data_IF_841287046654
#
_entry.id   IF_841287046654
#
_cell.length_a   1.000
_cell.length_b   1.000
_cell.length_c   1.000
_cell.angle_alpha   90.00
_cell.angle_beta   90.00
_cell.angle_gamma   90.00
#
_symmetry.space_group_name_H-M   'P 1'
#
loop_
_entity.id
_entity.type
_entity.pdbx_description
1 polymer ?
#
# COMPACT_ATOMS: atom_id res chain seq x y z
N UNK A 1 -27.89 -2.12 29.86
CA UNK A 1 -27.56 -2.79 29.08
C UNK A 1 -27.44 -2.86 27.53
N UNK A 2 -28.84 -3.76 27.44
CA UNK A 2 -29.63 -3.67 26.16
C UNK A 2 -29.11 -2.53 25.16
N UNK A 3 -29.33 -1.54 25.69
CA UNK A 3 -29.12 -0.86 24.29
C UNK A 3 -27.25 -0.15 24.33
N UNK A 4 -26.51 -0.30 25.79
CA UNK A 4 -25.12 -0.12 25.12
C UNK A 4 -24.56 -1.29 24.34
N UNK A 5 -24.83 -2.41 24.86
CA UNK A 5 -24.43 -3.51 24.31
C UNK A 5 -24.74 -3.73 22.57
N UNK A 6 -26.32 -3.46 21.76
CA UNK A 6 -26.58 -2.88 20.65
C UNK A 6 -25.61 -2.22 20.56
N UNK A 7 -25.23 -0.85 21.04
CA UNK A 7 -24.25 -0.07 20.20
C UNK A 7 -22.92 -0.08 20.19
N UNK A 8 -22.46 -0.90 21.08
CA UNK A 8 -21.21 -1.60 20.73
C UNK A 8 -21.29 -2.77 19.61
N UNK A 9 -22.19 -3.56 19.67
CA UNK A 9 -22.27 -4.50 18.99
C UNK A 9 -22.55 -3.77 17.21
N UNK A 10 -23.19 -2.57 16.78
CA UNK A 10 -23.72 -1.98 16.18
C UNK A 10 -21.53 -1.39 15.23
N UNK A 11 -20.84 -1.17 16.25
CA UNK A 11 -19.44 -1.15 15.24
C UNK A 11 -18.83 -2.47 15.14
N UNK A 12 -18.78 -3.41 15.19
CA UNK A 12 -18.19 -4.65 15.01
C UNK A 12 -18.41 -5.08 13.91
N UNK A 13 -17.75 -5.41 12.74
CA UNK A 13 -17.65 -6.03 11.70
C UNK A 13 -18.18 -7.97 12.18
N UNK A 14 -18.75 -8.56 11.01
CA UNK A 14 -19.12 -9.64 10.50
C UNK A 14 -17.82 -10.76 10.73
N UNK A 15 -17.51 -11.12 11.80
CA UNK A 15 -16.77 -11.66 12.23
C UNK A 15 -16.73 -13.19 11.51
N UNK A 16 -17.69 -13.73 11.86
CA UNK A 16 -17.94 -15.00 10.67
C UNK A 16 -17.76 -15.19 9.27
N UNK A 17 -17.70 -14.44 8.60
CA UNK A 17 -17.17 -13.65 7.28
C UNK A 17 -15.95 -13.22 7.19
N UNK A 18 -15.19 -12.67 8.07
CA UNK A 18 -13.87 -12.33 8.11
C UNK A 18 -13.25 -13.70 8.23
N UNK A 19 -13.72 -14.66 9.74
CA UNK A 19 -12.89 -15.57 9.34
C UNK A 19 -12.90 -16.85 8.67
N UNK A 20 -13.74 -16.67 7.78
CA UNK A 20 -13.94 -17.83 6.69
C UNK A 20 -12.69 -16.88 5.73
N UNK A 21 -12.60 -16.08 5.43
CA UNK A 21 -11.54 -14.90 4.66
C UNK A 21 -10.40 -15.65 5.00
N UNK A 22 -10.25 -15.63 6.05
CA UNK A 22 -8.78 -15.69 6.35
C UNK A 22 -8.24 -17.06 6.39
N UNK A 23 -9.14 -17.96 6.80
CA UNK A 23 -9.35 -19.44 7.14
C UNK A 23 -9.01 -20.21 5.15
N UNK A 24 -9.37 -19.24 4.11
CA UNK A 24 -9.59 -19.89 2.90
C UNK A 24 -8.33 -18.83 1.83
N UNK A 25 -7.71 -17.97 2.85
CA UNK A 25 -6.25 -16.80 2.66
C UNK A 25 -6.68 -16.19 1.38
N UNK A 26 -8.41 -15.72 1.91
CA UNK A 26 -8.69 -14.56 0.70
C UNK A 26 -9.08 -13.09 1.55
N UNK A 27 -8.72 -13.04 2.38
CA UNK A 27 -8.90 -12.27 3.36
C UNK A 27 -7.51 -11.18 2.95
N UNK A 28 -7.95 -9.71 2.51
CA UNK A 28 -7.42 -8.40 2.48
C UNK A 28 -7.31 -7.55 3.66
N UNK A 29 -6.36 -7.06 3.48
CA UNK A 29 -5.60 -6.41 4.55
C UNK A 29 -6.71 -5.21 5.17
N UNK A 30 -7.73 -5.04 5.11
CA UNK A 30 -9.23 -4.22 5.18
C UNK A 30 -9.86 -5.32 6.28
N UNK A 31 -9.67 -6.25 5.63
CA UNK A 31 -10.23 -7.26 6.07
C UNK A 31 -9.69 -7.73 7.63
N UNK A 32 -8.51 -7.84 7.77
CA UNK A 32 -7.48 -7.84 8.85
C UNK A 32 -7.43 -6.60 9.74
N UNK A 33 -7.50 -5.77 9.19
CA UNK A 33 -7.70 -4.52 10.17
C UNK A 33 -9.11 -4.30 10.86
N UNK A 34 -10.24 -5.11 10.17
CA UNK A 34 -11.66 -5.15 10.41
C UNK A 34 -12.34 -5.97 11.62
N UNK A 35 -11.08 -7.24 11.44
CA UNK A 35 -10.95 -8.21 12.63
C UNK A 35 -10.22 -7.49 13.91
N UNK A 36 -9.09 -6.69 13.75
CA UNK A 36 -8.74 -5.51 14.77
C UNK A 36 -9.65 -4.95 15.68
N UNK A 37 -9.96 -4.21 15.05
CA UNK A 37 -11.28 -3.26 15.19
C UNK A 37 -12.41 -4.02 16.02
N UNK A 38 -12.91 -5.30 15.74
CA UNK A 38 -13.89 -5.71 16.18
C UNK A 38 -13.24 -6.15 17.30
N UNK A 39 -12.08 -6.96 17.75
CA UNK A 39 -11.35 -7.53 18.43
C UNK A 39 -11.42 -6.33 19.48
N UNK A 40 -10.84 -5.10 19.42
CA UNK A 40 -10.64 -4.02 20.43
C UNK A 40 -12.35 -3.97 21.07
N UNK A 41 -13.25 -4.24 20.61
CA UNK A 41 -14.33 -4.07 21.22
C UNK A 41 -15.03 -4.89 22.25
N UNK A 42 -14.03 -6.14 22.36
CA UNK A 42 -14.48 -7.08 22.88
C UNK A 42 -14.24 -6.77 24.82
N UNK A 43 -13.22 -6.71 25.19
CA UNK A 43 -12.82 -5.71 26.32
C UNK A 43 -14.41 -4.82 27.15
N UNK A 44 -14.28 -3.80 26.52
CA UNK A 44 -15.59 -3.62 26.33
C UNK A 44 -17.06 -4.04 26.80
N UNK A 45 -17.44 -5.07 25.71
CA UNK A 45 -18.41 -6.01 25.61
C UNK A 45 -18.23 -6.74 27.07
N UNK A 46 -17.29 -7.77 27.29
CA UNK A 46 -16.85 -8.58 28.38
C UNK A 46 -17.34 -7.52 29.79
N UNK A 47 -16.58 -6.62 30.03
CA UNK A 47 -17.00 -5.53 30.92
C UNK A 47 -18.27 -5.92 31.92
N UNK A 48 -19.37 -5.20 30.29
CA UNK A 48 -20.59 -5.17 30.68
C UNK A 48 -21.54 -5.89 31.15
N UNK A 49 -21.50 -7.36 30.53
CA UNK A 49 -21.71 -8.81 30.85
C UNK A 49 -21.11 -9.57 32.40
N UNK A 50 -20.03 -9.05 32.83
CA UNK A 50 -19.75 -9.09 34.12
C UNK A 50 -20.36 -8.79 35.18
N UNK A 51 -20.34 -9.74 36.24
CA UNK A 51 -20.94 -9.29 37.68
C UNK A 51 -22.66 -9.58 37.86
N UNK A 52 -23.08 -10.09 36.37
CA UNK A 52 -24.57 -10.46 36.22
C UNK A 52 -25.02 -11.92 36.27
N UNK A 53 -26.17 -11.70 37.30
CA UNK A 53 -27.05 -12.72 37.97
C UNK A 53 -27.46 -13.78 36.87
N UNK A 54 -27.29 -13.51 35.39
CA UNK A 54 -28.18 -14.58 34.27
C UNK A 54 -27.09 -15.44 34.33
N UNK A 55 -27.32 -16.86 34.13
CA UNK A 55 -26.50 -18.27 33.80
C UNK A 55 -26.07 -17.80 32.92
N UNK A 56 -26.87 -17.38 31.49
CA UNK A 56 -26.65 -17.33 29.88
C UNK A 56 -25.81 -16.16 29.69
N UNK A 57 -25.55 -14.99 30.16
CA UNK A 57 -24.87 -13.75 30.19
C UNK A 57 -23.73 -14.19 30.94
N UNK A 58 -23.56 -15.13 32.18
CA UNK A 58 -22.32 -15.60 32.66
C UNK A 58 -20.86 -16.80 31.54
N UNK A 59 -21.91 -17.46 31.32
CA UNK A 59 -22.19 -18.62 30.10
C UNK A 59 -21.27 -17.91 28.84
N UNK A 60 -21.84 -16.97 28.10
CA UNK A 60 -21.69 -15.65 27.18
C UNK A 60 -19.71 -15.02 27.75
N UNK A 61 -19.86 -14.41 28.76
CA UNK A 61 -18.65 -13.78 29.05
C UNK A 61 -17.81 -14.69 29.17
N UNK A 62 -17.78 -16.11 29.99
CA UNK A 62 -16.53 -17.19 30.14
C UNK A 62 -16.35 -17.73 28.32
N UNK A 63 -17.09 -17.69 28.50
CA UNK A 63 -16.64 -18.35 26.13
C UNK A 63 -16.00 -16.60 25.36
N UNK A 64 -15.92 -16.00 25.92
CA UNK A 64 -15.50 -14.34 25.41
C UNK A 64 -13.98 -14.45 25.47
N UNK A 65 -13.14 -14.83 24.27
CA UNK A 65 -11.86 -14.44 24.61
C UNK A 65 -11.57 -13.44 24.00
N UNK A 66 -10.79 -12.14 24.70
CA UNK A 66 -10.19 -11.50 24.13
C UNK A 66 -9.22 -11.44 22.86
N UNK A 67 -8.41 -12.22 22.70
CA UNK A 67 -7.49 -12.41 21.71
C UNK A 67 -6.30 -11.47 21.84
N UNK A 68 -5.76 -10.81 22.61
CA UNK A 68 -5.46 -9.90 22.91
C UNK A 68 -3.81 -9.61 22.37
N UNK A 69 -3.08 -10.81 22.01
CA UNK A 69 -1.73 -11.03 21.54
C UNK A 69 -2.10 -11.19 19.91
N UNK A 70 -3.20 -11.55 19.49
CA UNK A 70 -3.49 -11.64 17.80
C UNK A 70 -4.27 -9.86 17.48
N UNK A 71 -4.96 -9.71 18.30
CA UNK A 71 -5.08 -7.89 18.20
C UNK A 71 -4.00 -7.31 17.92
N UNK A 72 -2.94 -7.15 19.27
CA UNK A 72 -1.63 -6.76 19.06
C UNK A 72 -0.74 -7.12 17.94
N UNK A 73 -0.88 -8.19 17.42
CA UNK A 73 0.07 -8.25 16.37
C UNK A 73 -0.73 -7.87 14.83
N UNK A 74 -1.81 -7.96 14.44
CA UNK A 74 -2.51 -6.68 13.58
C UNK A 74 -2.69 -5.69 13.49
N UNK A 75 -2.60 -4.99 14.40
CA UNK A 75 -2.63 -3.43 14.93
C UNK A 75 -0.70 -2.95 14.31
N UNK A 76 0.13 -3.94 15.47
CA UNK A 76 1.46 -3.15 15.10
C UNK A 76 2.22 -3.49 13.62
N UNK A 77 1.04 -4.36 12.72
CA UNK A 77 1.82 -4.75 11.29
C UNK A 77 1.18 -3.96 10.71
N UNK A 78 0.10 -3.60 10.59
CA UNK A 78 -0.65 -2.81 9.44
C UNK A 78 -0.38 -1.38 9.49
N UNK A 79 -0.26 -0.68 8.08
CA UNK A 79 -0.58 0.72 8.10
C UNK A 79 -1.37 0.76 8.27
N UNK A 80 -1.62 2.82 9.00
CA UNK A 80 -2.44 3.38 9.56
C UNK A 80 -3.82 3.23 8.24
N UNK A 81 -4.00 3.21 7.25
CA UNK A 81 -4.82 2.87 5.92
C UNK A 81 -4.34 1.83 5.27
N UNK A 82 -4.84 0.70 5.37
CA UNK A 82 -4.45 -0.44 4.54
C UNK A 82 -5.09 -0.32 3.11
N UNK A 83 -4.78 -1.08 2.13
CA UNK A 83 -4.92 -1.25 0.72
C UNK A 83 -5.84 -2.08 0.70
N UNK A 84 -6.80 -1.60 -0.21
CA UNK A 84 -8.07 -2.55 -0.17
C UNK A 84 -7.61 -3.83 -1.14
N UNK A 85 -6.56 -4.15 -1.70
CA UNK A 85 -6.34 -5.10 -2.49
C UNK A 85 -4.98 -5.72 -1.95
N UNK A 86 -4.04 -6.69 -1.64
CA UNK A 86 -2.92 -7.56 -1.65
C UNK A 86 -1.78 -6.99 -3.03
N UNK A 87 -2.06 -6.51 -4.12
CA UNK A 87 -1.04 -6.35 -4.33
C UNK A 87 -0.87 -4.49 -4.63
N UNK A 88 -1.63 -4.14 -3.90
CA UNK A 88 -0.81 -2.75 -3.78
C UNK A 88 -0.33 -2.92 -2.34
N UNK A 89 1.22 -2.06 -2.80
CA UNK A 89 1.54 -1.69 -1.53
C UNK A 89 1.25 -1.20 0.03
N UNK A 90 1.97 -0.41 0.78
CA UNK A 90 1.57 -0.23 2.36
C UNK A 90 0.98 -0.61 2.80
N UNK A 91 0.80 -2.00 2.57
CA UNK A 91 0.11 -2.92 3.57
C UNK A 91 0.45 -3.06 5.42
N UNK A 92 2.01 -3.23 4.90
CA UNK A 92 2.73 -2.97 6.74
C UNK A 92 3.22 -1.54 7.14
N UNK A 93 3.07 -1.21 7.97
CA UNK A 93 3.44 -0.33 8.58
C UNK A 93 5.63 -0.21 8.37
N UNK A 94 5.80 1.14 8.24
CA UNK A 94 7.72 1.20 8.63
C UNK A 94 7.65 0.98 9.76
N UNK A 95 8.97 -0.08 9.87
CA UNK A 95 9.73 -0.59 10.89
C UNK A 95 9.48 -1.99 11.07
N UNK A 96 7.77 -2.65 10.69
CA UNK A 96 7.55 -3.89 10.92
C UNK A 96 8.64 -5.10 10.55
N UNK A 97 9.20 -4.75 9.46
CA UNK A 97 10.00 -5.44 8.68
C UNK A 97 11.66 -4.60 8.07
N UNK A 98 12.48 -5.25 8.48
CA UNK A 98 13.73 -4.23 8.42
C UNK A 98 14.19 -4.22 6.74
N UNK A 99 13.81 -5.72 6.53
CA UNK A 99 14.33 -5.77 4.50
C UNK A 99 13.08 -5.22 3.92
N UNK A 100 11.93 -5.05 4.40
CA UNK A 100 10.89 -4.27 3.48
C UNK A 100 10.74 -2.38 3.62
N UNK A 101 11.84 -2.61 4.63
CA UNK A 101 12.12 -0.93 4.64
C UNK A 101 12.81 -0.42 4.01
N UNK A 102 14.35 -1.54 4.16
CA UNK A 102 15.03 -1.40 3.22
C UNK A 102 15.14 -1.31 1.58
N UNK A 103 14.15 -2.30 1.13
CA UNK A 103 13.36 -1.91 -0.21
C UNK A 103 12.88 -0.56 -0.50
N UNK A 104 12.00 -0.23 0.46
CA UNK A 104 11.20 0.64 0.38
C UNK A 104 12.19 2.00 0.49
N UNK A 105 12.66 2.10 0.80
CA UNK A 105 14.05 3.08 0.66
C UNK A 105 15.04 3.29 -0.45
N UNK A 106 15.32 2.17 -0.96
CA UNK A 106 15.78 2.14 -1.97
C UNK A 106 14.70 2.48 -3.30
N UNK A 107 13.60 2.08 -3.40
CA UNK A 107 12.39 2.38 -4.26
C UNK A 107 12.43 3.74 -4.22
N UNK A 108 12.29 4.21 -3.12
CA UNK A 108 12.23 5.85 -2.95
C UNK A 108 13.08 6.83 -3.28
N UNK A 109 14.45 6.01 -2.98
CA UNK A 109 15.71 6.87 -3.72
C UNK A 109 15.88 6.51 -5.07
N UNK A 110 15.02 5.94 -5.51
CA UNK A 110 15.46 5.82 -7.29
C UNK A 110 13.89 6.75 -7.54
N UNK A 111 12.63 6.91 -6.96
CA UNK A 111 11.43 8.00 -7.70
C UNK A 111 12.25 9.13 -7.20
N UNK A 112 12.92 9.41 -6.59
CA UNK A 112 13.44 11.17 -6.12
C UNK A 112 14.38 11.45 -7.47
N UNK A 113 15.94 10.23 -7.80
CA UNK A 113 16.37 10.15 -8.54
C UNK A 113 15.59 10.50 -10.22
N UNK A 114 14.76 10.05 -10.01
CA UNK A 114 14.10 9.90 -12.04
C UNK A 114 13.28 10.69 -12.08
N UNK A 115 12.66 11.72 -10.94
CA UNK A 115 12.23 12.99 -10.56
C UNK A 115 12.90 14.04 -10.96
N UNK A 116 14.08 14.09 -10.01
CA UNK A 116 15.40 15.04 -10.14
C UNK A 116 15.57 15.16 -11.94
N UNK A 117 15.78 13.82 -12.38
CA UNK A 117 16.45 13.70 -13.94
C UNK A 117 15.56 14.59 -14.98
N UNK A 118 13.97 13.98 -14.25
CA UNK A 118 13.08 14.89 -15.56
C UNK A 118 13.12 16.28 -15.46
N UNK A 119 13.17 16.76 -14.30
CA UNK A 119 13.21 17.73 -13.93
C UNK A 119 14.64 18.82 -14.79
N UNK A 120 15.72 18.35 -14.27
CA UNK A 120 17.27 18.56 -15.20
C UNK A 120 16.20 18.53 -16.96
N UNK A 121 16.08 17.35 -17.41
CA UNK A 121 15.98 17.44 -18.81
C UNK A 121 14.68 18.44 -19.19
N UNK A 122 13.61 19.06 -18.57
CA UNK A 122 12.50 19.75 -18.64
C UNK A 122 13.79 21.17 -18.85
N UNK A 123 14.07 21.21 -17.93
CA UNK A 123 15.16 22.56 -17.62
C UNK A 123 16.39 22.60 -18.89
N UNK A 124 16.61 21.77 -18.95
CA UNK A 124 17.52 22.03 -20.03
C UNK A 124 17.28 21.96 -21.74
N UNK A 125 15.74 21.53 -22.39
CA UNK A 125 15.37 21.12 -23.24
C UNK A 125 14.05 22.38 -23.58
N UNK A 126 13.64 22.77 -22.22
CA UNK A 126 12.35 23.45 -22.38
C UNK A 126 10.84 23.39 -22.29
N UNK A 127 10.96 21.77 -22.47
CA UNK A 127 9.76 20.75 -22.99
C UNK A 127 9.08 20.72 -21.45
N UNK A 128 8.42 21.60 -20.90
CA UNK A 128 7.44 21.51 -19.74
C UNK A 128 6.66 20.28 -19.46
N UNK A 129 5.96 19.78 -20.71
CA UNK A 129 5.50 18.54 -21.05
C UNK A 129 6.05 17.36 -20.60
N UNK A 130 7.07 17.01 -20.67
CA UNK A 130 8.26 16.00 -20.81
C UNK A 130 8.14 14.82 -19.53
N UNK A 131 8.00 13.93 -19.62
CA UNK A 131 7.73 12.95 -18.76
C UNK A 131 9.08 11.49 -18.84
N UNK A 132 9.07 11.17 -17.93
CA UNK A 132 9.99 9.87 -17.37
C UNK A 132 8.73 9.02 -17.27
N UNK A 133 8.73 7.60 -18.40
CA UNK A 133 7.89 6.73 -18.17
C UNK A 133 8.86 5.47 -18.03
N UNK A 134 8.00 3.87 -17.68
CA UNK A 134 8.59 2.52 -17.89
C UNK A 134 7.75 1.80 -18.18
N UNK A 135 8.45 1.12 -19.09
CA UNK A 135 6.94 -0.11 -19.50
C UNK A 135 7.83 -1.07 -19.32
N UNK A 136 7.69 -2.53 -19.84
CA UNK A 136 8.25 -3.93 -19.45
C UNK A 136 9.15 -4.31 -20.94
N UNK A 137 9.17 -3.98 -21.98
CA UNK A 137 9.78 -4.02 -22.86
C UNK A 137 10.93 -3.33 -23.38
N UNK A 138 11.30 -1.99 -23.12
CA UNK A 138 12.02 -1.00 -23.35
C UNK A 138 12.55 -0.39 -22.26
N UNK A 139 12.27 -0.72 -21.13
CA UNK A 139 12.64 -0.33 -19.90
C UNK A 139 11.94 1.31 -19.69
N UNK A 140 12.58 2.17 -18.92
CA UNK A 140 12.53 3.38 -19.09
C UNK A 140 12.87 4.07 -20.26
N UNK A 141 11.96 5.20 -20.09
CA UNK A 141 12.35 6.07 -21.32
C UNK A 141 11.60 7.80 -20.83
N UNK A 142 12.13 8.59 -22.04
CA UNK A 142 11.51 10.16 -21.84
C UNK A 142 10.47 10.50 -22.95
N UNK A 143 9.35 10.75 -22.59
CA UNK A 143 8.28 11.12 -23.45
C UNK A 143 8.36 12.46 -23.94
N UNK A 144 7.94 12.67 -25.11
CA UNK A 144 8.01 13.97 -25.61
C UNK A 144 7.03 14.49 -26.77
N UNK A 145 6.00 15.10 -26.01
CA UNK A 145 5.18 15.19 -27.50
C UNK A 145 4.87 15.93 -28.90
N UNK A 146 4.39 14.97 -29.80
CA UNK A 146 5.25 15.73 -31.21
C UNK A 146 5.33 16.70 -31.34
N UNK A 147 4.80 17.73 -30.62
CA UNK A 147 4.55 19.24 -31.09
C UNK A 147 5.89 19.86 -30.51
N UNK A 148 6.50 19.11 -29.58
CA UNK A 148 8.16 19.20 -28.95
C UNK A 148 9.00 18.71 -29.32
N UNK A 149 9.04 17.83 -30.99
CA UNK A 149 10.03 17.07 -31.47
C UNK A 149 11.47 17.72 -31.84
N UNK A 150 10.79 19.01 -32.47
CA UNK A 150 11.99 20.03 -33.07
C UNK A 150 13.23 20.42 -31.48
N UNK A 151 12.64 20.47 -30.83
CA UNK A 151 13.19 20.30 -29.47
C UNK A 151 14.26 19.39 -28.86
N UNK A 152 14.38 18.46 -28.91
CA UNK A 152 14.42 17.29 -28.93
C UNK A 152 16.08 17.48 -29.10
N UNK A 153 17.00 17.09 -27.88
CA UNK A 153 18.55 17.25 -28.20
C UNK A 153 18.87 16.29 -29.25
N UNK A 154 20.12 16.03 -29.90
CA UNK A 154 20.58 15.15 -30.87
C UNK A 154 21.47 13.98 -29.72
N UNK A 155 21.54 14.27 -28.31
CA UNK A 155 22.22 12.67 -27.65
C UNK A 155 21.17 11.85 -27.39
N UNK A 156 19.80 12.16 -27.46
CA UNK A 156 18.00 11.37 -27.52
C UNK A 156 18.22 10.25 -28.48
N UNK A 157 18.03 9.21 -27.86
CA UNK A 157 18.22 7.81 -28.74
C UNK A 157 16.81 6.92 -28.77
N UNK A 158 15.94 7.50 -30.07
CA UNK A 158 14.15 7.54 -30.22
C UNK A 158 14.49 6.02 -29.54
N UNK A 159 13.18 5.40 -29.65
CA UNK A 159 13.15 3.89 -28.93
C UNK A 159 11.48 3.44 -29.56
N UNK A 160 10.60 4.46 -29.66
CA UNK A 160 9.34 4.16 -29.94
C UNK A 160 8.29 5.50 -30.44
N UNK A 161 7.82 5.58 -31.72
CA UNK A 161 6.76 6.76 -32.26
C UNK A 161 5.57 6.32 -31.68
N UNK A 162 4.49 7.22 -31.40
CA UNK A 162 3.57 7.31 -31.23
C UNK A 162 2.60 7.93 -31.47
N UNK A 163 1.04 7.69 -31.59
CA UNK A 163 -0.16 8.52 -32.80
C UNK A 163 0.59 9.88 -32.10
N UNK A 164 0.61 10.69 -30.66
CA UNK A 164 1.29 11.96 -30.40
C UNK A 164 2.28 12.09 -30.00
N UNK A 165 3.00 11.32 -29.28
CA UNK A 165 4.19 11.09 -28.38
C UNK A 165 5.42 10.44 -29.11
N UNK A 166 6.82 10.71 -28.95
CA UNK A 166 8.11 9.70 -29.15
C UNK A 166 8.63 9.43 -27.95
N UNK A 167 9.03 8.41 -27.92
CA UNK A 167 9.57 7.94 -26.66
C UNK A 167 11.35 7.96 -27.26
N UNK A 168 12.15 7.81 -26.09
CA UNK A 168 13.69 8.40 -26.22
C UNK A 168 14.16 7.98 -24.80
N UNK A 169 15.78 7.11 -25.35
CA UNK A 169 16.14 6.70 -23.97
C UNK A 169 17.79 7.98 -24.29
N UNK A 170 18.29 8.42 -22.58
CA UNK A 170 19.31 8.97 -22.88
C UNK A 170 20.79 8.10 -22.49
N UNK A 171 21.86 7.87 -22.57
CA UNK A 171 23.47 7.33 -21.96
C UNK A 171 23.01 7.43 -20.24
N UNK A 172 22.58 8.61 -19.90
CA UNK A 172 22.47 8.72 -18.13
C UNK A 172 21.22 7.58 -18.04
N UNK A 173 20.25 7.75 -18.68
CA UNK A 173 18.70 7.22 -18.14
C UNK A 173 18.69 5.15 -18.61
N UNK A 174 19.58 5.29 -19.47
CA UNK A 174 20.38 3.87 -19.86
C UNK A 174 21.00 3.07 -18.38
N UNK A 175 22.16 3.98 -17.68
CA UNK A 175 22.83 3.56 -17.13
C UNK A 175 22.46 3.28 -15.64
N UNK A 176 21.75 4.64 -15.18
CA UNK A 176 20.59 4.29 -13.98
C UNK A 176 19.85 2.94 -14.11
N UNK A 177 19.07 2.55 -14.95
CA UNK A 177 18.49 1.45 -15.74
C UNK A 177 19.13 0.44 -15.10
N UNK A 178 20.20 0.29 -15.95
CA UNK A 178 20.86 -0.70 -15.58
C UNK A 178 21.49 -0.81 -14.09
N UNK A 179 21.97 -0.20 -13.09
CA UNK A 179 21.90 -0.01 -12.19
C UNK A 179 20.65 -0.75 -11.13
N UNK A 180 20.00 -0.09 -11.48
CA UNK A 180 18.47 0.02 -10.68
C UNK A 180 18.47 -2.00 -10.66
N UNK A 181 18.12 -2.54 -12.34
CA UNK A 181 17.82 -3.94 -12.12
C UNK A 181 18.83 -4.89 -12.41
N UNK A 182 19.85 -4.83 -11.80
CA UNK A 182 21.35 -5.49 -11.65
C UNK A 182 21.25 -5.21 -9.53
N UNK A 183 20.55 -4.63 -8.87
CA UNK A 183 21.01 -4.23 -7.31
C UNK A 183 19.61 -5.20 -6.87
#
# INVERSE_FOLDING_TARGET
>A
LCRDLRDQLNNAYDLQRLSARVATLRATPRDLDALAQTLELLPKLKAKLSGRQSNLLSMLEARLDLCPELRAEISSSLGEEPPLTTSEGGIFRDGFDARLDELRDLARGGKKWIAEYQAREIERTGITSMKVGFNKVFGYYLEVTAANRDKVPDDYIRKQTLKNQERFITPELKEYEDKVLRA
#
